data_IF_659244521255
#
_entry.id   IF_659244521255
#
_cell.length_a   1.000
_cell.length_b   1.000
_cell.length_c   1.000
_cell.angle_alpha   90.00
_cell.angle_beta   90.00
_cell.angle_gamma   90.00
#
_symmetry.space_group_name_H-M   'P 1'
#
loop_
_entity.id
_entity.type
_entity.pdbx_description
1 polymer ?
#
# COMPACT_ATOMS: atom_id res chain seq x y z
N UNK A 1 17.49 -5.06 -8.69
CA UNK A 1 17.46 -4.71 -7.14
C UNK A 1 17.74 -2.61 -7.16
N UNK A 2 17.11 -2.28 -8.48
CA UNK A 2 17.01 -0.74 -8.27
C UNK A 2 16.95 0.37 -7.21
N UNK A 3 17.83 1.11 -7.09
CA UNK A 3 17.59 2.14 -6.68
C UNK A 3 17.36 3.64 -6.99
N UNK A 4 16.55 4.73 -5.55
CA UNK A 4 16.52 6.13 -6.32
C UNK A 4 17.98 6.56 -6.37
N UNK A 5 18.64 6.23 -5.52
CA UNK A 5 19.90 6.56 -5.72
C UNK A 5 21.43 5.59 -4.96
N UNK A 6 22.58 5.91 -5.56
CA UNK A 6 23.70 5.59 -5.49
C UNK A 6 24.39 5.75 -3.99
N UNK A 7 25.52 5.17 -3.46
CA UNK A 7 25.86 5.41 -2.28
C UNK A 7 26.47 7.02 -1.82
N UNK A 8 26.84 7.83 -3.19
CA UNK A 8 27.53 9.21 -3.38
C UNK A 8 26.21 10.28 -3.22
N UNK A 9 24.71 9.60 -3.07
CA UNK A 9 23.31 10.30 -3.37
C UNK A 9 23.29 10.74 -4.83
N UNK A 10 23.67 10.18 -5.73
CA UNK A 10 23.53 10.73 -7.31
C UNK A 10 22.40 9.60 -8.00
N UNK A 11 21.26 10.33 -8.39
CA UNK A 11 20.42 9.91 -8.98
C UNK A 11 20.88 8.36 -10.03
N UNK A 12 19.97 7.47 -9.55
CA UNK A 12 20.43 5.90 -9.72
C UNK A 12 19.77 5.55 -11.02
N UNK A 13 18.44 6.05 -11.56
CA UNK A 13 17.05 5.69 -12.53
C UNK A 13 17.57 5.11 -13.45
N UNK A 14 19.37 5.44 -14.44
CA UNK A 14 19.51 5.36 -15.60
C UNK A 14 20.41 3.43 -15.72
N UNK A 15 20.23 3.36 -14.72
CA UNK A 15 21.22 1.53 -14.06
C UNK A 15 20.21 0.38 -14.85
N UNK A 16 21.05 -0.45 -15.48
CA UNK A 16 20.46 -1.45 -15.55
C UNK A 16 18.88 -1.95 -14.85
N UNK A 17 19.23 -2.05 -13.72
CA UNK A 17 18.35 -2.58 -12.48
C UNK A 17 17.34 -1.80 -12.96
N UNK A 18 17.13 -0.84 -13.00
CA UNK A 18 16.01 0.34 -12.43
C UNK A 18 15.22 0.06 -13.95
N UNK A 19 16.57 0.43 -15.53
CA UNK A 19 15.32 0.25 -16.81
C UNK A 19 14.68 -1.46 -16.41
N UNK A 20 15.24 -2.55 -15.83
CA UNK A 20 14.92 -3.65 -16.48
C UNK A 20 13.31 -3.78 -15.47
N UNK A 21 13.20 -3.20 -14.04
CA UNK A 21 12.15 -3.22 -13.15
C UNK A 21 10.61 -2.72 -14.28
N UNK A 22 11.40 -0.97 -14.57
CA UNK A 22 10.38 -0.67 -15.09
C UNK A 22 10.19 -1.06 -16.31
N UNK A 23 10.59 -1.74 -17.03
CA UNK A 23 10.20 -2.25 -18.56
C UNK A 23 9.42 -3.48 -18.37
N UNK A 24 9.93 -3.80 -17.20
CA UNK A 24 8.86 -5.09 -16.51
C UNK A 24 7.81 -4.62 -16.51
N UNK A 25 7.96 -3.62 -15.90
CA UNK A 25 5.91 -2.99 -14.95
C UNK A 25 5.13 -2.67 -16.70
N UNK A 26 6.02 -1.50 -17.55
CA UNK A 26 5.63 -1.03 -18.38
C UNK A 26 4.69 -2.52 -19.06
N UNK A 27 5.61 -3.40 -19.48
CA UNK A 27 5.11 -4.42 -20.37
C UNK A 27 3.99 -5.25 -19.55
N UNK A 28 4.64 -5.90 -18.70
CA UNK A 28 3.40 -6.08 -17.38
C UNK A 28 1.81 -6.17 -17.85
N UNK A 29 1.92 -4.48 -17.58
CA UNK A 29 0.83 -3.92 -17.68
C UNK A 29 -0.10 -3.92 -19.05
N UNK A 30 0.73 -3.41 -19.92
CA UNK A 30 0.62 -2.96 -21.83
C UNK A 30 -0.15 -4.79 -21.79
N UNK A 31 0.58 -5.79 -21.35
CA UNK A 31 -0.43 -7.11 -21.98
C UNK A 31 -1.65 -7.83 -20.92
N UNK A 32 -1.22 -7.39 -19.83
CA UNK A 32 -2.25 -8.08 -18.90
C UNK A 32 -2.90 -6.84 -17.75
N UNK A 33 -2.49 -5.71 -17.93
CA UNK A 33 -3.10 -5.16 -17.03
C UNK A 33 -4.84 -4.41 -17.26
N UNK A 34 -5.60 -3.96 -16.11
CA UNK A 34 -6.66 -3.69 -16.77
C UNK A 34 -6.29 -2.07 -17.70
N UNK A 35 -7.64 -1.86 -18.42
CA UNK A 35 -7.39 -0.87 -19.56
C UNK A 35 -7.86 0.54 -18.67
N UNK A 36 -7.27 1.99 -18.95
CA UNK A 36 -6.98 2.98 -18.41
C UNK A 36 -5.94 2.96 -16.97
N UNK A 37 -4.71 1.71 -17.04
CA UNK A 37 -4.19 1.72 -15.46
C UNK A 37 -3.65 2.76 -14.93
N UNK A 38 -2.82 3.86 -16.00
CA UNK A 38 -2.80 4.84 -15.80
C UNK A 38 -3.30 5.84 -14.67
N UNK A 39 -4.54 5.64 -14.63
CA UNK A 39 -5.50 6.43 -13.83
C UNK A 39 -5.91 5.70 -12.45
N UNK A 40 -5.61 4.65 -12.41
CA UNK A 40 -5.62 4.01 -11.18
C UNK A 40 -4.97 3.48 -9.94
N UNK A 41 -5.93 4.20 -8.61
CA UNK A 41 -4.64 3.73 -7.72
C UNK A 41 -5.24 2.85 -6.52
N UNK A 42 -4.97 2.39 -5.37
CA UNK A 42 -5.19 2.16 -4.22
C UNK A 42 -6.59 1.58 -4.52
N UNK A 43 -7.61 2.53 -4.16
CA UNK A 43 -9.35 2.36 -4.60
C UNK A 43 -9.65 2.22 -5.70
N UNK A 44 -9.28 2.34 -6.87
CA UNK A 44 -9.53 1.35 -7.91
C UNK A 44 -9.33 0.62 -8.16
N UNK A 45 -8.36 -0.21 -7.89
CA UNK A 45 -7.84 -1.11 -7.94
C UNK A 45 -8.34 -2.17 -7.07
N UNK A 46 -8.72 -1.36 -5.72
CA UNK A 46 -9.37 -2.57 -4.88
C UNK A 46 -11.22 -2.65 -5.58
N UNK A 47 -11.46 -1.29 -6.19
CA UNK A 47 -12.95 -2.28 -6.42
C UNK A 47 -13.26 -2.65 -7.51
N UNK A 48 -12.10 -2.49 -8.81
CA UNK A 48 -11.91 -3.68 -9.50
C UNK A 48 -11.63 -5.11 -9.00
N UNK A 49 -10.93 -5.17 -7.66
CA UNK A 49 -10.79 -6.80 -7.26
C UNK A 49 -12.26 -6.72 -6.74
N UNK A 50 -12.94 -6.73 -6.36
CA UNK A 50 -14.38 -6.78 -5.11
C UNK A 50 -15.25 -7.46 -6.70
N UNK A 51 -15.03 -6.55 -8.10
CA UNK A 51 -15.55 -7.08 -9.07
C UNK A 51 -14.95 -8.40 -9.73
N UNK A 52 -13.50 -8.86 -9.43
CA UNK A 52 -13.06 -9.93 -9.78
C UNK A 52 -12.68 -9.74 -11.28
N UNK A 53 -12.62 -9.12 -11.61
CA UNK A 53 -11.72 -8.36 -12.91
C UNK A 53 -9.94 -7.97 -12.43
N UNK A 54 -9.30 -8.29 -11.63
CA UNK A 54 -8.12 -8.40 -11.26
C UNK A 54 -7.68 -9.67 -10.66
N UNK A 55 -7.55 -10.88 -11.50
CA UNK A 55 -6.49 -11.91 -10.89
C UNK A 55 -5.51 -11.85 -9.92
N UNK A 56 -4.88 -10.85 -9.89
CA UNK A 56 -3.75 -10.75 -9.32
C UNK A 56 -3.32 -9.24 -8.97
N UNK A 57 -3.14 -8.52 -7.19
CA UNK A 57 -2.83 -7.38 -7.19
C UNK A 57 -1.62 -7.66 -5.75
N UNK A 58 -1.12 -6.61 -6.19
CA UNK A 58 0.39 -6.82 -5.29
C UNK A 58 0.42 -4.91 -4.36
N UNK A 59 0.05 -5.01 -3.21
CA UNK A 59 -0.21 -3.66 -2.74
C UNK A 59 -0.29 -3.83 -1.27
N UNK A 60 -0.96 -2.33 -0.38
CA UNK A 60 -0.72 -2.72 1.01
C UNK A 60 -1.96 -3.83 1.36
N UNK A 61 -1.05 -4.29 2.79
CA UNK A 61 -1.95 -5.42 2.95
C UNK A 61 -3.55 -5.08 4.05
N UNK A 62 -3.51 -3.82 4.22
CA UNK A 62 -4.74 -3.29 4.40
C UNK A 62 -5.76 -3.21 3.46
N UNK A 63 -5.46 -3.74 2.48
CA UNK A 63 -6.57 -4.02 1.35
C UNK A 63 -7.53 -5.55 1.55
N UNK A 64 -6.68 -6.27 2.51
CA UNK A 64 -7.43 -7.41 2.92
C UNK A 64 -8.44 -7.40 3.87
N UNK A 65 -8.52 -6.23 4.73
CA UNK A 65 -10.01 -5.77 5.52
C UNK A 65 -11.00 -5.49 4.59
N UNK A 66 -10.96 -4.68 3.13
CA UNK A 66 -11.84 -4.50 2.34
C UNK A 66 -12.41 -5.13 1.55
N UNK A 67 -11.41 -6.38 1.25
CA UNK A 67 -11.68 -7.22 0.39
C UNK A 67 -12.94 -8.07 0.59
N UNK A 68 -13.99 -8.25 -0.24
CA UNK A 68 -14.93 -9.12 0.05
C UNK A 68 -15.14 -10.22 -0.94
N UNK A 69 -14.61 -10.59 -1.63
CA UNK A 69 -14.69 -11.56 -2.89
C UNK A 69 -14.20 -12.74 -1.70
N UNK A 70 -15.11 -14.12 -1.37
CA UNK A 70 -14.62 -15.28 -1.13
C UNK A 70 -13.54 -16.30 -2.17
N UNK A 71 -12.94 -15.97 -3.12
CA UNK A 71 -12.06 -16.67 -3.72
C UNK A 71 -10.41 -15.80 -3.43
N UNK A 72 -10.52 -14.81 -3.06
CA UNK A 72 -9.23 -14.12 -2.36
C UNK A 72 -8.12 -15.49 -1.58
N UNK A 73 -7.19 -15.22 -2.04
CA UNK A 73 -5.84 -15.62 -1.80
C UNK A 73 -4.82 -14.76 -1.29
N UNK A 74 -4.26 -15.26 -0.27
CA UNK A 74 -2.18 -14.47 0.02
C UNK A 74 -1.62 -15.44 -0.33
N UNK A 75 -0.50 -14.64 -0.31
CA UNK A 75 1.18 -15.04 -0.75
C UNK A 75 1.99 -13.42 -0.61
N UNK A 76 3.01 -13.81 -0.14
CA UNK A 76 4.24 -13.00 0.18
C UNK A 76 4.29 -12.37 -1.67
N UNK A 77 4.87 -11.05 -1.41
CA UNK A 77 5.74 -10.41 -2.31
C UNK A 77 6.14 -11.08 -3.30
N UNK A 78 6.18 -10.99 -4.61
CA UNK A 78 7.03 -11.52 -5.25
C UNK A 78 8.65 -11.04 -5.39
N UNK A 79 9.86 -11.42 -5.49
CA UNK A 79 11.04 -10.69 -5.55
C UNK A 79 12.24 -11.30 -6.76
N UNK A 80 11.80 -11.62 -7.38
CA UNK A 80 12.89 -12.08 -8.73
C UNK A 80 13.86 -12.69 -8.27
N UNK A 81 14.51 -13.48 -7.17
CA UNK A 81 15.36 -13.71 -6.61
C UNK A 81 16.10 -12.95 -5.48
N UNK A 82 15.42 -11.56 -5.33
CA UNK A 82 16.21 -10.96 -4.27
C UNK A 82 15.22 -10.10 -3.45
N UNK A 83 14.99 -10.67 -2.31
CA UNK A 83 14.34 -10.57 -1.62
C UNK A 83 14.33 -9.26 -0.81
N UNK A 84 15.56 -8.35 -1.06
CA UNK A 84 15.61 -6.88 -0.70
C UNK A 84 14.75 -6.03 -1.16
N UNK A 85 13.54 -5.52 0.15
CA UNK A 85 12.91 -4.91 -0.62
C UNK A 85 11.93 -5.14 -1.24
N UNK A 86 11.23 -6.32 -1.65
CA UNK A 86 10.24 -7.16 -1.70
C UNK A 86 8.94 -6.64 -1.28
N UNK A 87 9.00 -6.04 -0.30
CA UNK A 87 7.57 -5.55 0.22
C UNK A 87 8.04 -4.03 1.14
N UNK A 88 7.32 -3.36 1.15
CA UNK A 88 7.41 -2.02 1.95
C UNK A 88 6.70 -2.33 3.29
N UNK A 89 6.73 -0.79 3.85
CA UNK A 89 6.50 -0.99 5.17
C UNK A 89 6.04 0.42 5.66
N UNK A 90 4.45 0.66 5.72
CA UNK A 90 3.59 2.26 5.50
C UNK A 90 2.67 2.19 6.89
N UNK A 91 2.88 3.26 7.32
CA UNK A 91 1.83 3.46 8.54
C UNK A 91 1.18 4.91 8.37
N UNK A 92 -0.27 5.00 7.93
CA UNK A 92 -1.00 6.05 8.67
C UNK A 92 -1.11 6.50 9.64
N UNK A 93 -0.49 8.03 10.02
CA UNK A 93 0.00 8.39 11.53
C UNK A 93 -0.94 9.69 11.64
N UNK A 94 -1.02 10.15 12.86
CA UNK A 94 -1.97 11.73 12.59
C UNK A 94 -0.43 12.27 13.91
N UNK A 95 -0.93 13.55 13.28
CA UNK A 95 0.12 14.28 13.60
C UNK A 95 -0.47 15.78 14.26
N UNK A 96 0.13 16.74 15.40
CA UNK A 96 -0.58 18.11 15.76
C UNK A 96 0.61 18.99 15.52
N UNK A 97 0.12 19.61 14.66
CA UNK A 97 0.74 21.21 14.48
C UNK A 97 1.00 22.13 15.58
N UNK A 98 2.55 21.81 15.67
CA UNK A 98 2.99 22.96 16.78
C UNK A 98 2.18 24.37 16.92
N UNK A 99 1.21 24.83 16.67
CA UNK A 99 0.48 26.25 16.62
C UNK A 99 -0.69 25.81 16.75
N UNK A 100 -1.45 24.41 17.38
CA UNK A 100 -2.29 24.04 17.61
C UNK A 100 -3.11 24.64 18.70
N UNK A 101 -4.08 25.67 19.20
CA UNK A 101 -4.75 26.06 19.90
C UNK A 101 -5.80 24.88 20.22
N UNK A 102 -5.88 24.08 20.38
CA UNK A 102 -6.16 22.60 20.52
C UNK A 102 -4.99 21.70 21.00
N UNK A 103 -4.18 21.51 21.41
CA UNK A 103 -3.16 20.81 21.41
C UNK A 103 -3.77 19.70 22.02
N UNK A 104 -3.62 19.88 23.48
CA UNK A 104 -4.01 18.79 24.42
C UNK A 104 -5.08 17.92 24.19
N UNK A 105 -6.40 18.25 23.55
CA UNK A 105 -7.67 17.72 23.13
C UNK A 105 -7.19 16.83 21.91
N UNK A 106 -6.42 17.63 21.01
CA UNK A 106 -5.88 16.49 19.49
C UNK A 106 -5.04 15.62 20.32
N UNK A 107 -4.27 15.85 20.92
CA UNK A 107 -3.29 14.64 22.09
C UNK A 107 -4.07 13.41 22.38
N UNK A 108 -4.95 13.59 22.52
CA UNK A 108 -5.63 12.95 23.96
C UNK A 108 -6.48 12.32 22.51
N UNK A 109 -6.71 12.75 21.37
CA UNK A 109 -7.89 11.85 20.82
C UNK A 109 -6.84 11.06 20.01
N UNK A 110 -5.59 11.27 19.44
CA UNK A 110 -4.58 10.26 18.78
C UNK A 110 -4.58 8.99 20.13
N UNK A 111 -3.86 9.84 21.39
CA UNK A 111 -3.85 8.15 22.07
C UNK A 111 -5.45 7.19 22.12
N UNK A 112 -6.23 7.92 22.34
CA UNK A 112 -7.06 6.76 22.09
C UNK A 112 -7.68 6.12 21.13
N UNK A 113 -7.53 7.01 19.82
CA UNK A 113 -7.60 6.22 18.58
C UNK A 113 -6.91 5.60 18.33
N UNK A 114 -5.48 5.54 18.63
CA UNK A 114 -4.64 4.55 18.56
C UNK A 114 -4.39 3.28 19.45
N UNK A 115 -5.37 3.34 20.62
CA UNK A 115 -5.00 2.18 21.70
C UNK A 115 -5.47 0.87 21.37
N UNK A 116 -5.28 0.51 22.48
CA UNK A 116 -5.44 -1.11 21.80
C UNK A 116 -7.37 -1.33 22.60
N UNK A 117 -7.85 -0.11 22.92
CA UNK A 117 -8.93 0.08 23.58
C UNK A 117 -9.78 0.13 22.44
N UNK A 118 -9.59 1.17 21.73
CA UNK A 118 -10.03 1.46 20.27
C UNK A 118 -9.95 0.12 18.85
N UNK A 119 -8.76 -0.63 19.43
CA UNK A 119 -8.25 -1.88 18.22
C UNK A 119 -10.13 -2.61 18.50
N UNK A 120 -9.96 -2.85 19.81
CA UNK A 120 -11.04 -3.89 20.21
C UNK A 120 -12.33 -3.54 20.59
N UNK A 121 -12.82 -2.34 20.77
CA UNK A 121 -13.85 -1.70 20.28
C UNK A 121 -14.09 -1.61 18.70
N UNK A 122 -13.73 -1.62 17.44
CA UNK A 122 -13.64 -1.93 16.19
C UNK A 122 -13.86 -3.38 16.13
N UNK A 123 -12.71 -4.08 16.39
CA UNK A 123 -13.35 -6.08 16.59
C UNK A 123 -14.40 -6.43 17.49
N UNK A 124 -15.08 -5.73 17.94
CA UNK A 124 -16.43 -6.19 19.04
C UNK A 124 -17.29 -5.83 18.18
N UNK A 125 -17.64 -4.72 17.41
CA UNK A 125 -18.29 -4.05 16.43
C UNK A 125 -18.73 -4.28 15.51
N UNK A 126 -19.25 -5.24 14.31
CA UNK A 126 -18.79 -5.75 13.11
C UNK A 126 -19.99 -4.74 12.23
N UNK A 127 -20.67 -3.73 12.95
CA UNK A 127 -21.26 -2.93 11.81
C UNK A 127 -20.79 -1.49 11.86
N UNK A 128 -19.16 -1.17 12.19
CA UNK A 128 -18.46 -0.45 12.35
C UNK A 128 -17.34 -0.36 10.46
N UNK A 129 -17.87 -1.72 9.89
CA UNK A 129 -17.07 -1.27 8.86
C UNK A 129 -18.14 -1.98 7.31
#
# INVERSE_FOLDING_TARGET
GGAWFDADMRPALESDEWKAAINFYVDLLGNYGPPGSEGNSFNEILALYNEDKCGMWIDATIAASFLENDNVAYAQSPNAGNPVGANWLWAWAMAVPTGSPNSEAAHDFIEWATSKAYIQAVGNHPDFG
#
